data_IF_946125484227
#
_entry.id   IF_946125484227
#
_cell.length_a   1.000
_cell.length_b   1.000
_cell.length_c   1.000
_cell.angle_alpha   90.00
_cell.angle_beta   90.00
_cell.angle_gamma   90.00
#
_symmetry.space_group_name_H-M   'P 1'
#
loop_
_entity.id
_entity.type
_entity.pdbx_description
1 polymer ?
#
# COMPACT_ATOMS: atom_id res chain seq x y z
N UNK A 1 -26.70 15.62 1.08
CA UNK A 1 -26.94 17.11 0.36
C UNK A 1 -25.82 17.99 0.48
N UNK A 2 -26.49 19.37 -0.14
CA UNK A 2 -25.32 19.96 0.14
C UNK A 2 -26.15 21.51 0.34
N UNK A 3 -25.18 22.36 1.01
CA UNK A 3 -26.35 23.85 1.38
C UNK A 3 -25.77 25.12 -0.14
N UNK A 4 -26.75 25.43 -0.24
CA UNK A 4 -26.49 26.43 -1.29
C UNK A 4 -25.06 27.29 -1.20
N UNK A 5 -24.60 28.20 -2.34
CA UNK A 5 -23.40 28.96 -1.87
C UNK A 5 -23.40 30.13 -0.82
N UNK A 6 -24.67 30.98 -0.83
CA UNK A 6 -25.03 31.64 0.53
C UNK A 6 -25.12 31.08 1.62
N UNK A 7 -26.00 29.53 1.63
CA UNK A 7 -25.70 28.70 3.03
C UNK A 7 -24.19 28.70 3.32
N UNK A 8 -23.60 28.39 2.99
CA UNK A 8 -22.17 27.69 2.98
C UNK A 8 -21.89 29.20 3.65
N UNK A 9 -21.78 30.45 2.97
CA UNK A 9 -21.06 31.60 3.51
C UNK A 9 -21.58 32.23 5.16
N UNK A 10 -23.30 31.69 4.83
CA UNK A 10 -23.79 31.31 6.38
C UNK A 10 -23.17 30.85 7.55
N UNK A 11 -23.58 29.37 6.74
CA UNK A 11 -22.95 28.41 7.91
C UNK A 11 -21.78 29.07 8.16
N UNK A 12 -20.28 29.12 7.66
CA UNK A 12 -18.68 29.57 7.64
C UNK A 12 -18.70 30.62 8.63
N UNK A 13 -19.58 32.12 8.57
CA UNK A 13 -19.15 32.79 9.61
C UNK A 13 -19.98 32.34 10.89
N UNK A 14 -20.49 31.58 11.33
CA UNK A 14 -20.84 31.04 12.56
C UNK A 14 -19.69 30.60 13.41
N UNK A 15 -19.91 30.66 14.39
CA UNK A 15 -19.15 30.49 15.99
C UNK A 15 -19.52 28.65 15.82
N UNK A 16 -18.62 28.19 16.58
CA UNK A 16 -18.17 26.70 16.46
C UNK A 16 -19.78 26.05 17.31
N UNK A 17 -20.34 26.86 18.30
CA UNK A 17 -21.94 26.61 18.81
C UNK A 17 -22.60 26.67 18.29
N UNK A 18 -22.90 27.75 17.30
CA UNK A 18 -23.68 28.38 16.52
C UNK A 18 -23.71 27.05 15.46
N UNK A 19 -22.78 26.59 14.81
CA UNK A 19 -22.43 25.78 14.03
C UNK A 19 -23.24 24.50 14.45
N UNK A 20 -22.63 23.77 15.51
CA UNK A 20 -23.36 22.99 16.31
C UNK A 20 -25.23 22.69 15.89
N UNK A 21 -25.45 24.22 16.85
CA UNK A 21 -26.95 24.63 16.60
C UNK A 21 -27.64 24.30 15.39
N UNK A 22 -27.19 24.85 14.46
CA UNK A 22 -27.69 24.82 12.88
C UNK A 22 -27.98 23.34 12.57
N UNK A 23 -27.09 22.60 12.54
CA UNK A 23 -27.11 21.34 12.34
C UNK A 23 -27.97 20.91 13.09
N UNK A 24 -28.10 21.10 14.56
CA UNK A 24 -29.47 20.28 15.32
C UNK A 24 -30.51 20.69 14.78
N UNK A 25 -30.69 21.97 14.92
CA UNK A 25 -32.20 22.79 14.49
C UNK A 25 -32.22 22.31 13.08
N UNK A 26 -31.17 21.98 11.78
CA UNK A 26 -31.37 21.20 10.61
C UNK A 26 -32.35 20.17 10.91
N UNK A 27 -31.90 19.49 11.26
CA UNK A 27 -32.21 17.67 11.64
C UNK A 27 -33.56 17.87 12.33
N UNK A 28 -33.52 18.47 13.34
CA UNK A 28 -34.89 18.69 13.98
C UNK A 28 -36.31 19.30 13.20
N UNK A 29 -35.90 20.00 11.85
CA UNK A 29 -36.50 20.81 10.95
C UNK A 29 -36.72 19.63 10.05
N UNK A 30 -35.91 18.60 9.67
CA UNK A 30 -36.13 17.52 8.52
C UNK A 30 -36.92 16.30 8.95
N UNK A 31 -36.77 16.34 10.67
CA UNK A 31 -37.41 15.36 10.81
C UNK A 31 -39.26 15.52 11.08
N UNK A 32 -39.27 16.86 11.37
CA UNK A 32 -40.78 17.50 11.84
C UNK A 32 -41.36 17.85 9.60
N UNK A 33 -40.29 17.79 8.54
CA UNK A 33 -40.73 17.87 7.22
C UNK A 33 -41.29 16.94 6.95
N UNK A 34 -40.16 15.90 6.85
CA UNK A 34 -40.36 14.34 6.93
C UNK A 34 -40.57 13.62 8.29
N UNK A 35 -41.74 13.28 8.62
CA UNK A 35 -41.82 12.54 9.89
C UNK A 35 -41.63 11.22 9.95
N UNK A 36 -39.86 11.47 10.92
CA UNK A 36 -39.68 10.46 11.19
C UNK A 36 -38.56 10.64 12.73
N UNK A 37 -38.85 10.10 13.40
CA UNK A 37 -38.41 10.02 14.60
C UNK A 37 -36.73 9.86 14.54
N UNK A 38 -36.13 11.43 15.36
CA UNK A 38 -35.40 12.36 15.35
C UNK A 38 -33.92 11.29 15.76
N UNK A 39 -34.30 10.21 16.56
CA UNK A 39 -33.51 9.35 17.18
C UNK A 39 -32.64 8.42 15.90
N UNK A 40 -33.28 8.59 14.42
CA UNK A 40 -32.97 7.67 13.55
C UNK A 40 -32.30 8.78 12.54
N UNK A 41 -31.62 9.95 13.02
CA UNK A 41 -30.91 11.08 12.00
C UNK A 41 -29.97 11.24 12.86
N UNK A 42 -29.24 11.50 11.84
CA UNK A 42 -27.51 11.58 12.51
C UNK A 42 -26.76 12.30 10.97
N UNK A 43 -26.70 13.76 11.29
CA UNK A 43 -25.75 14.55 10.45
C UNK A 43 -24.33 14.52 10.73
N UNK A 44 -23.78 14.48 9.68
CA UNK A 44 -21.96 15.05 9.56
C UNK A 44 -21.67 15.98 8.63
N UNK A 45 -20.87 16.86 8.64
CA UNK A 45 -20.69 17.94 7.74
C UNK A 45 -19.23 17.97 7.39
N UNK A 46 -19.33 17.70 5.67
CA UNK A 46 -17.96 18.05 4.80
C UNK A 46 -18.26 19.33 3.93
N UNK A 47 -16.87 20.23 4.56
CA UNK A 47 -16.59 21.59 3.74
C UNK A 47 -15.72 20.61 2.45
N UNK A 48 -16.21 21.14 0.89
CA UNK A 48 -15.56 20.75 0.09
C UNK A 48 -15.44 21.68 -1.14
N UNK A 49 -14.07 22.12 -1.30
CA UNK A 49 -14.06 22.98 -2.19
C UNK A 49 -15.07 24.66 -2.24
N UNK A 50 -15.16 24.81 -1.13
CA UNK A 50 -15.93 26.42 -0.55
C UNK A 50 -17.33 25.49 -0.55
N UNK A 51 -17.57 24.01 -0.77
CA UNK A 51 -18.82 24.01 -0.30
C UNK A 51 -19.58 23.35 0.31
N UNK A 52 -20.43 23.54 1.13
CA UNK A 52 -20.82 22.62 2.62
C UNK A 52 -22.13 21.35 2.09
N UNK A 53 -21.22 19.96 2.08
CA UNK A 53 -21.64 18.74 2.27
C UNK A 53 -22.44 18.48 3.87
N UNK A 54 -23.72 18.02 3.53
CA UNK A 54 -24.70 17.78 4.84
C UNK A 54 -24.95 15.94 4.09
N UNK A 55 -24.23 14.72 5.24
CA UNK A 55 -24.52 14.25 5.26
C UNK A 55 -24.95 13.23 6.45
N UNK A 56 -26.83 12.88 5.44
CA UNK A 56 -27.76 12.48 6.53
C UNK A 56 -27.68 11.30 6.38
N UNK A 57 -27.34 10.46 7.89
CA UNK A 57 -27.59 8.96 8.52
C UNK A 57 -28.98 8.68 8.41
N UNK A 58 -29.69 8.30 8.42
CA UNK A 58 -31.19 7.34 8.48
C UNK A 58 -30.86 6.01 9.05
N UNK A 59 -31.65 5.56 9.74
CA UNK A 59 -31.60 4.57 10.65
C UNK A 59 -32.51 3.62 10.00
N UNK A 60 -32.51 2.19 9.93
CA UNK A 60 -33.91 1.60 9.73
C UNK A 60 -34.40 1.24 10.42
N UNK A 61 -36.04 1.06 10.63
CA UNK A 61 -37.03 0.70 11.83
C UNK A 61 -37.83 -0.21 10.54
N UNK A 62 -38.58 -1.23 11.68
CA UNK A 62 -39.76 -2.54 11.09
C UNK A 62 -40.51 -1.62 10.95
N UNK A 63 -41.04 -0.69 12.12
CA UNK A 63 -42.33 -0.02 12.46
C UNK A 63 -42.94 1.16 11.66
N UNK A 64 -41.43 1.66 11.31
CA UNK A 64 -41.42 3.31 10.69
C UNK A 64 -41.60 3.11 9.44
N UNK A 65 -41.39 4.54 8.70
CA UNK A 65 -41.10 4.25 6.93
C UNK A 65 -39.79 3.98 6.96
N UNK A 66 -40.14 3.24 5.69
CA UNK A 66 -38.85 2.52 5.20
C UNK A 66 -37.86 3.95 4.68
N UNK A 67 -36.10 3.64 5.05
CA UNK A 67 -35.20 4.68 4.50
C UNK A 67 -35.28 4.97 2.89
N UNK A 68 -35.59 3.99 2.23
CA UNK A 68 -35.82 4.24 0.47
C UNK A 68 -36.88 5.40 0.57
N UNK A 69 -37.90 5.07 1.04
CA UNK A 69 -39.18 6.27 0.67
C UNK A 69 -39.10 7.83 1.53
N UNK A 70 -38.12 7.55 2.71
CA UNK A 70 -37.60 8.47 3.27
C UNK A 70 -36.85 9.64 2.23
N UNK A 71 -35.69 8.85 1.75
CA UNK A 71 -35.00 9.55 1.29
C UNK A 71 -35.33 9.65 -0.38
N UNK A 72 -36.02 9.13 -0.92
CA UNK A 72 -36.94 9.33 -1.99
C UNK A 72 -38.29 11.08 -2.35
N UNK A 73 -38.33 10.98 -0.82
CA UNK A 73 -39.46 12.03 -0.75
C UNK A 73 -38.49 13.40 -0.34
N UNK A 74 -37.47 13.01 0.53
CA UNK A 74 -36.24 14.09 0.86
C UNK A 74 -36.00 14.99 -0.35
N UNK A 75 -35.68 14.50 -1.20
CA UNK A 75 -34.52 14.44 -2.93
C UNK A 75 -35.93 15.44 -3.58
N UNK A 76 -37.27 14.50 -3.64
CA UNK A 76 -38.32 15.60 -4.42
C UNK A 76 -38.38 16.69 -3.98
N UNK A 77 -38.96 16.72 -1.97
CA UNK A 77 -39.23 18.19 -1.81
C UNK A 77 -38.00 18.95 -2.08
N UNK A 78 -36.61 18.55 -1.56
CA UNK A 78 -35.21 19.58 -1.70
C UNK A 78 -35.96 19.86 -3.39
N UNK A 79 -35.65 18.99 -4.51
CA UNK A 79 -35.66 19.79 -5.78
C UNK A 79 -36.85 20.40 -5.87
N UNK A 80 -38.01 20.07 -5.46
CA UNK A 80 -39.11 21.18 -5.43
C UNK A 80 -39.45 21.69 -4.78
N UNK A 81 -38.28 22.54 -3.64
CA UNK A 81 -38.35 23.45 -2.39
C UNK A 81 -39.28 24.59 -2.30
N UNK A 82 -39.19 25.24 -3.72
CA UNK A 82 -40.45 26.07 -3.89
C UNK A 82 -41.75 26.02 -3.56
N UNK A 83 -42.33 24.92 -3.72
CA UNK A 83 -43.60 24.46 -3.20
C UNK A 83 -43.57 23.24 -1.97
N UNK A 84 -42.53 23.41 -1.69
CA UNK A 84 -42.48 21.64 -0.48
C UNK A 84 -42.25 22.58 0.53
N UNK A 85 -42.61 22.27 1.95
CA UNK A 85 -42.29 22.50 3.75
C UNK A 85 -40.50 22.46 3.62
N UNK A 86 -40.02 22.31 2.90
CA UNK A 86 -38.44 22.21 2.49
C UNK A 86 -38.19 24.06 3.16
N UNK A 87 -39.17 24.84 2.59
CA UNK A 87 -38.38 26.27 2.20
C UNK A 87 -39.40 27.64 3.05
N UNK A 88 -40.22 26.75 4.52
CA UNK A 88 -40.67 26.65 5.62
C UNK A 88 -40.02 27.19 6.35
N UNK A 89 -38.97 26.46 6.74
CA UNK A 89 -37.85 26.81 7.75
C UNK A 89 -36.52 27.59 7.35
N UNK A 90 -36.05 27.79 8.44
CA UNK A 90 -34.78 28.45 7.81
C UNK A 90 -33.89 27.82 7.46
N UNK A 91 -33.11 26.71 8.46
CA UNK A 91 -31.82 26.12 7.93
C UNK A 91 -32.25 25.10 6.71
N UNK A 92 -33.33 24.64 6.64
CA UNK A 92 -33.93 23.85 5.53
C UNK A 92 -33.74 24.95 4.16
N UNK A 93 -34.00 25.72 4.18
CA UNK A 93 -33.87 27.01 3.11
C UNK A 93 -32.64 27.22 2.96
N UNK A 94 -31.75 26.48 3.48
CA UNK A 94 -30.64 26.80 2.84
C UNK A 94 -29.76 25.62 1.99
N UNK A 95 -30.80 24.36 1.71
CA UNK A 95 -30.40 23.34 1.19
C UNK A 95 -30.61 23.77 -0.54
N UNK A 96 -29.45 23.09 -1.46
CA UNK A 96 -29.36 23.70 -2.91
C UNK A 96 -30.50 22.27 -3.59
N UNK A 97 -31.21 23.20 -4.23
CA UNK A 97 -32.62 22.36 -4.95
C UNK A 97 -31.72 21.86 -6.38
N UNK A 98 -31.11 22.38 -7.02
CA UNK A 98 -29.82 21.80 -8.19
C UNK A 98 -29.46 20.88 -7.74
N UNK A 99 -28.81 20.42 -6.33
CA UNK A 99 -28.37 19.14 -5.91
C UNK A 99 -29.54 18.14 -5.86
N UNK A 100 -30.04 18.43 -4.62
CA UNK A 100 -31.33 17.60 -4.09
C UNK A 100 -30.24 16.65 -2.93
N UNK A 101 -30.91 15.69 -2.79
CA UNK A 101 -30.58 14.71 -1.86
C UNK A 101 -29.83 13.53 -2.80
N UNK A 102 -28.37 12.57 -2.87
CA UNK A 102 -27.93 11.76 -3.30
C UNK A 102 -27.44 10.85 -2.29
N UNK A 103 -28.34 9.80 -2.78
CA UNK A 103 -28.06 8.63 -1.60
C UNK A 103 -26.50 8.02 -1.55
N UNK A 104 -25.97 7.52 -0.60
CA UNK A 104 -24.62 7.18 -0.53
C UNK A 104 -24.98 5.50 -1.80
N UNK A 105 -23.65 5.63 -2.46
CA UNK A 105 -24.54 4.73 -3.82
C UNK A 105 -23.53 3.32 -3.31
N UNK A 106 -24.78 2.12 -3.55
CA UNK A 106 -24.52 0.97 -3.27
C UNK A 106 -22.98 0.17 -4.46
N UNK A 107 -21.92 0.37 -3.82
CA UNK A 107 -20.74 0.40 -4.32
C UNK A 107 -20.49 -1.07 -4.93
N UNK A 108 -21.35 -2.09 -4.81
CA UNK A 108 -20.91 -3.43 -4.93
C UNK A 108 -22.03 -3.94 -6.21
N UNK A 109 -23.47 -3.17 -5.92
CA UNK A 109 -24.02 -2.94 -7.14
C UNK A 109 -23.58 -2.01 -8.52
N UNK A 110 -23.10 -1.07 -7.91
CA UNK A 110 -22.44 -0.41 -9.29
C UNK A 110 -20.94 -0.67 -10.06
N UNK A 111 -20.41 -1.37 -9.04
CA UNK A 111 -18.65 -2.02 -9.68
C UNK A 111 -18.50 -3.78 -9.35
N UNK A 112 -19.61 -4.48 -9.18
CA UNK A 112 -19.49 -6.18 -9.22
C UNK A 112 -18.67 -6.18 -10.33
N UNK A 113 -18.68 -5.84 -11.59
CA UNK A 113 -18.26 -6.45 -12.09
C UNK A 113 -16.65 -6.22 -12.36
N UNK A 114 -16.44 -4.83 -12.24
CA UNK A 114 -14.93 -4.50 -12.13
C UNK A 114 -14.29 -5.08 -10.57
N UNK A 115 -14.50 -5.36 -9.66
CA UNK A 115 -14.55 -5.90 -8.60
C UNK A 115 -14.25 -7.50 -8.83
N UNK A 116 -15.03 -8.13 -10.09
CA UNK A 116 -14.93 -9.36 -10.59
C UNK A 116 -13.82 -9.63 -11.48
N UNK A 117 -13.20 -8.74 -12.20
CA UNK A 117 -12.20 -8.41 -12.88
C UNK A 117 -10.94 -8.53 -12.27
N UNK A 118 -11.00 -7.70 -11.19
CA UNK A 118 -10.09 -7.35 -10.09
C UNK A 118 -9.32 -9.09 -9.49
N UNK A 119 -10.63 -9.75 -9.12
CA UNK A 119 -10.36 -10.90 -8.35
C UNK A 119 -10.01 -12.03 -9.33
N UNK A 120 -10.65 -12.08 -11.02
CA UNK A 120 -10.27 -12.69 -12.05
C UNK A 120 -8.50 -12.61 -12.31
N UNK A 121 -8.12 -11.40 -12.14
CA UNK A 121 -6.39 -10.99 -12.26
C UNK A 121 -6.03 -11.38 -11.20
N UNK A 122 -6.21 -11.22 -9.95
CA UNK A 122 -5.52 -11.86 -9.19
C UNK A 122 -5.48 -13.44 -8.86
N UNK A 123 -6.71 -13.91 -9.67
CA UNK A 123 -6.84 -15.36 -9.48
C UNK A 123 -5.49 -15.87 -10.68
N UNK A 124 -5.73 -15.47 -12.10
CA UNK A 124 -4.29 -15.45 -12.66
C UNK A 124 -3.29 -15.41 -12.45
N UNK A 125 -2.87 -14.15 -11.27
CA UNK A 125 -1.33 -14.29 -11.07
C UNK A 125 -1.30 -15.27 -10.20
N UNK A 126 -1.92 -15.50 -8.96
CA UNK A 126 -1.91 -16.95 -8.16
C UNK A 126 -1.79 -18.44 -9.25
N UNK A 127 -2.77 -18.43 -10.08
CA UNK A 127 -2.28 -20.10 -11.31
C UNK A 127 -0.47 -20.11 -11.69
N UNK A 128 -0.20 -18.78 -11.93
CA UNK A 128 1.00 -18.19 -12.59
C UNK A 128 1.83 -18.62 -11.66
N UNK A 129 1.85 -18.32 -10.33
CA UNK A 129 2.75 -18.09 -9.47
C UNK A 129 2.87 -19.90 -9.45
N UNK A 130 1.90 -20.69 -8.81
CA UNK A 130 1.72 -22.04 -9.16
C UNK A 130 2.27 -22.70 -10.30
N UNK A 131 2.21 -22.18 -11.15
CA UNK A 131 3.41 -22.75 -12.31
C UNK A 131 4.72 -22.74 -11.92
N UNK A 132 4.82 -21.22 -12.05
CA UNK A 132 6.29 -21.06 -11.63
C UNK A 132 6.85 -22.26 -10.26
N UNK A 133 6.13 -21.84 -9.20
CA UNK A 133 6.50 -22.42 -8.48
C UNK A 133 7.24 -24.22 -8.56
N UNK A 134 6.14 -25.20 -9.36
CA UNK A 134 5.64 -26.22 -9.82
C UNK A 134 7.47 -26.49 -11.15
N UNK A 135 7.50 -25.66 -11.93
CA UNK A 135 8.10 -25.43 -12.95
C UNK A 135 10.24 -25.75 -12.06
N UNK A 136 9.94 -24.61 -10.98
CA UNK A 136 11.39 -24.34 -10.50
C UNK A 136 11.48 -24.37 -9.24
N UNK A 137 11.81 -25.15 -8.18
CA UNK A 137 10.91 -24.94 -7.10
C UNK A 137 12.28 -24.21 -6.23
N UNK A 138 13.49 -24.07 -6.62
CA UNK A 138 14.68 -23.43 -5.93
C UNK A 138 14.61 -21.17 -6.39
N UNK A 139 13.59 -21.35 -7.72
CA UNK A 139 13.85 -20.08 -7.71
C UNK A 139 12.80 -19.05 -6.53
N UNK A 140 13.00 -18.05 -6.77
CA UNK A 140 12.29 -16.71 -5.86
C UNK A 140 11.05 -16.61 -6.46
N UNK A 141 9.68 -17.64 -6.87
CA UNK A 141 8.68 -17.30 -7.93
C UNK A 141 7.37 -16.50 -7.12
N UNK A 142 7.94 -16.29 -6.20
CA UNK A 142 6.86 -15.18 -5.64
C UNK A 142 7.14 -14.05 -6.12
N UNK A 143 8.16 -13.62 -7.01
CA UNK A 143 8.65 -12.88 -7.89
C UNK A 143 7.26 -12.86 -9.59
N UNK A 144 6.48 -13.57 -9.41
CA UNK A 144 5.08 -13.40 -10.53
C UNK A 144 4.19 -12.32 -9.51
N UNK A 145 4.25 -12.77 -8.07
CA UNK A 145 2.96 -12.03 -7.12
C UNK A 145 3.25 -10.51 -6.86
N UNK A 146 4.86 -10.40 -7.25
CA UNK A 146 5.22 -8.97 -6.68
C UNK A 146 5.29 -7.96 -8.16
N UNK A 147 5.41 -8.93 -8.97
CA UNK A 147 5.23 -7.86 -10.49
C UNK A 147 3.96 -7.74 -10.96
N UNK A 148 2.74 -8.22 -10.63
CA UNK A 148 1.84 -8.18 -10.32
C UNK A 148 1.11 -6.99 -9.67
N UNK A 149 1.92 -7.21 -8.34
CA UNK A 149 0.96 -6.18 -7.11
C UNK A 149 1.85 -4.66 -7.88
N UNK A 150 3.40 -4.58 -8.38
CA UNK A 150 3.42 -3.30 -8.88
C UNK A 150 3.06 -2.95 -9.75
N UNK A 151 2.47 -3.36 -10.94
CA UNK A 151 1.93 -2.95 -11.77
C UNK A 151 0.11 -2.37 -11.55
N UNK A 152 -0.36 -3.47 -10.43
CA UNK A 152 -1.41 -3.05 -9.97
C UNK A 152 -1.76 -1.80 -9.27
N UNK A 153 -0.31 -1.39 -8.18
CA UNK A 153 -0.90 -0.24 -7.71
C UNK A 153 0.14 0.68 -8.34
N UNK A 154 0.78 1.03 -9.36
CA UNK A 154 0.91 1.89 -10.08
C UNK A 154 -0.46 1.92 -10.77
N UNK A 155 -0.93 1.57 -11.14
CA UNK A 155 -1.84 1.99 -12.12
C UNK A 155 -3.27 2.25 -11.82
N UNK A 156 -3.34 1.53 -9.94
CA UNK A 156 -4.87 2.09 -9.81
C UNK A 156 -4.25 3.58 -9.25
N UNK A 157 -3.13 4.03 -8.56
CA UNK A 157 -2.50 4.94 -7.90
C UNK A 157 -2.38 6.10 -9.64
N UNK A 158 -2.29 5.46 -10.06
CA UNK A 158 -2.31 6.35 -11.73
C UNK A 158 -3.59 7.66 -11.72
N UNK A 159 -4.68 6.03 -11.62
CA UNK A 159 -5.82 6.06 -11.83
C UNK A 159 -6.84 7.01 -10.76
N UNK A 160 -6.48 7.11 -9.47
CA UNK A 160 -6.77 7.83 -8.34
C UNK A 160 -6.26 9.29 -9.00
N UNK A 161 -5.37 9.79 -8.82
CA UNK A 161 -4.55 11.16 -9.07
C UNK A 161 -5.58 11.63 -10.36
N UNK A 162 -5.74 11.19 -11.70
CA UNK A 162 -6.32 11.25 -12.91
C UNK A 162 -7.85 11.58 -12.51
N UNK A 163 -8.43 10.58 -11.55
CA UNK A 163 -10.69 10.94 -11.65
C UNK A 163 -10.40 11.32 -10.63
N UNK A 164 -9.61 11.45 -9.33
CA UNK A 164 -9.70 11.71 -7.98
C UNK A 164 -9.58 12.81 -7.54
N UNK A 165 -8.06 12.98 -8.65
CA UNK A 165 -7.50 13.99 -7.61
C UNK A 165 -7.69 15.47 -7.83
N UNK A 166 -9.07 15.67 -8.81
CA UNK A 166 -9.67 17.09 -8.89
C UNK A 166 -10.94 17.30 -8.13
N UNK A 167 -11.62 16.29 -7.10
CA UNK A 167 -12.56 16.26 -6.27
C UNK A 167 -12.27 17.03 -5.42
N UNK A 168 -10.65 16.82 -4.69
CA UNK A 168 -10.57 17.57 -3.65
C UNK A 168 -8.95 18.92 -4.26
N UNK A 169 -9.14 19.48 -4.51
CA UNK A 169 -8.71 20.22 -5.27
C UNK A 169 -6.96 20.62 -4.55
N UNK A 170 -7.10 20.88 -2.98
CA UNK A 170 -5.96 20.92 -2.38
C UNK A 170 -4.92 19.53 -2.36
N UNK A 171 -5.20 18.42 -2.89
CA UNK A 171 -4.69 17.03 -2.38
C UNK A 171 -4.46 16.82 -3.81
N UNK A 172 -4.78 17.44 -4.98
CA UNK A 172 -4.45 17.45 -6.71
C UNK A 172 -2.95 17.33 -6.34
N UNK A 173 -2.59 18.39 -6.09
CA UNK A 173 -0.85 19.13 -6.32
C UNK A 173 0.04 17.77 -5.62
N UNK A 174 -0.21 17.82 -4.33
CA UNK A 174 0.12 16.86 -3.83
C UNK A 174 0.23 15.35 -4.28
N UNK A 175 -0.58 14.68 -4.98
CA UNK A 175 -1.24 13.31 -5.01
C UNK A 175 0.43 13.14 -6.77
N UNK A 176 0.16 14.25 -7.69
CA UNK A 176 0.61 14.41 -8.81
C UNK A 176 2.22 14.29 -8.02
N UNK A 177 2.53 15.19 -7.09
CA UNK A 177 3.65 15.11 -7.16
C UNK A 177 5.08 13.99 -6.58
N UNK A 178 3.84 12.66 -5.36
CA UNK A 178 4.09 11.70 -4.87
C UNK A 178 3.99 10.80 -5.80
N UNK A 179 3.61 10.57 -6.63
CA UNK A 179 2.86 9.51 -7.80
C UNK A 179 4.52 10.19 -9.12
N UNK A 180 4.77 11.17 -9.18
CA UNK A 180 5.61 11.40 -10.69
C UNK A 180 7.39 11.73 -10.37
N UNK A 181 7.13 12.08 -9.04
CA UNK A 181 8.43 12.20 -8.69
C UNK A 181 9.49 11.14 -8.37
N UNK A 182 8.89 10.20 -7.05
CA UNK A 182 9.40 8.84 -6.84
C UNK A 182 9.36 7.94 -8.25
N UNK A 183 8.75 8.21 -9.58
CA UNK A 183 8.56 7.49 -10.46
C UNK A 183 9.88 8.13 -11.23
N UNK A 184 10.13 9.03 -11.69
CA UNK A 184 11.12 9.82 -12.72
C UNK A 184 12.71 9.31 -11.56
N UNK A 185 12.42 9.87 -10.26
CA UNK A 185 13.55 8.95 -9.63
C UNK A 185 14.25 7.70 -9.74
N UNK A 186 13.57 7.02 -9.59
CA UNK A 186 13.38 5.32 -10.12
C UNK A 186 13.65 4.77 -10.92
N UNK A 187 13.01 5.39 -12.15
CA UNK A 187 13.69 5.26 -13.43
C UNK A 187 15.47 5.66 -13.53
N UNK A 188 15.30 6.91 -13.45
CA UNK A 188 16.95 7.16 -13.38
C UNK A 188 17.90 6.49 -12.45
N UNK A 189 17.68 5.93 -11.15
CA UNK A 189 18.36 4.94 -10.68
C UNK A 189 18.56 3.44 -10.79
N UNK A 190 17.28 3.31 -11.23
CA UNK A 190 17.47 1.72 -12.34
C UNK A 190 18.35 1.81 -13.82
N UNK A 191 17.94 3.02 -14.50
CA UNK A 191 19.06 3.06 -15.87
C UNK A 191 20.66 3.41 -14.89
N UNK A 192 21.01 3.84 -13.99
CA UNK A 192 22.16 4.33 -13.62
C UNK A 192 22.62 2.93 -13.24
N UNK A 193 21.81 1.83 -12.21
CA UNK A 193 22.20 0.40 -12.00
C UNK A 193 22.22 -0.42 -12.81
N UNK A 194 21.67 -0.18 -14.19
CA UNK A 194 21.87 -0.81 -15.40
C UNK A 194 23.00 -0.80 -15.92
N UNK A 195 23.42 0.47 -15.95
CA UNK A 195 24.47 0.65 -16.67
C UNK A 195 26.07 0.65 -16.10
N UNK A 196 26.00 1.12 -14.41
CA UNK A 196 27.13 0.57 -14.05
C UNK A 196 27.11 -0.94 -14.17
N UNK A 197 26.09 -1.99 -13.88
CA UNK A 197 26.13 -3.12 -14.16
C UNK A 197 26.86 -3.98 -15.29
N UNK A 198 26.65 -3.17 -16.44
CA UNK A 198 26.92 -3.78 -17.17
C UNK A 198 28.72 -3.41 -17.72
N UNK A 199 28.93 -2.30 -16.89
CA UNK A 199 30.46 -2.66 -16.93
C UNK A 199 31.39 -3.60 -15.93
N UNK A 200 30.63 -5.29 -16.05
CA UNK A 200 31.13 -6.55 -15.97
C UNK A 200 30.87 -7.28 -17.49
N UNK A 201 31.93 -7.63 -17.95
CA UNK A 201 31.57 -8.46 -19.05
C UNK A 201 30.27 -9.54 -18.57
N UNK A 202 30.11 -10.54 -17.82
CA UNK A 202 29.42 -10.84 -17.57
C UNK A 202 28.10 -11.08 -17.62
N UNK A 203 27.19 -9.62 -16.99
CA UNK A 203 26.29 -8.72 -16.83
C UNK A 203 25.78 -8.32 -18.35
N UNK A 204 27.22 -7.91 -18.97
CA UNK A 204 27.23 -7.67 -20.53
C UNK A 204 26.60 -8.23 -21.20
N UNK A 205 27.15 -9.78 -21.15
CA UNK A 205 26.82 -10.90 -22.12
C UNK A 205 25.21 -11.02 -21.84
N UNK A 206 25.09 -11.18 -20.39
CA UNK A 206 23.68 -11.64 -20.10
C UNK A 206 22.70 -10.65 -20.44
N UNK A 207 22.85 -9.37 -20.79
CA UNK A 207 22.36 -8.36 -21.06
C UNK A 207 21.65 -7.74 -22.43
N UNK A 208 22.84 -7.91 -23.04
CA UNK A 208 23.19 -8.34 -25.07
C UNK A 208 22.07 -9.84 -24.91
N UNK A 209 22.03 -10.50 -24.60
CA UNK A 209 21.55 -12.15 -24.54
C UNK A 209 19.55 -11.84 -24.29
N UNK A 210 19.45 -10.93 -23.26
CA UNK A 210 17.80 -10.95 -22.89
C UNK A 210 17.65 -9.40 -23.04
N UNK A 211 18.05 -8.72 -23.98
CA UNK A 211 17.96 -6.44 -23.73
C UNK A 211 17.20 -6.44 -23.86
N UNK A 212 15.74 -7.05 -24.48
CA UNK A 212 13.91 -6.45 -24.23
C UNK A 212 13.44 -6.84 -22.93
N UNK A 213 14.00 -7.65 -22.29
CA UNK A 213 13.27 -8.72 -21.03
C UNK A 213 13.78 -7.48 -19.65
N UNK A 214 15.65 -6.59 -20.13
CA UNK A 214 15.80 -5.78 -18.94
C UNK A 214 15.62 -4.68 -19.50
N UNK A 215 15.26 -4.01 -20.66
CA UNK A 215 14.88 -3.10 -20.65
C UNK A 215 13.30 -2.08 -20.37
N UNK A 216 12.68 -3.33 -20.16
CA UNK A 216 11.32 -3.93 -19.84
C UNK A 216 11.13 -3.75 -18.13
N UNK A 217 12.06 -3.86 -17.94
CA UNK A 217 12.55 -4.11 -16.24
C UNK A 217 12.74 -2.83 -15.52
N UNK A 218 14.07 -2.39 -16.42
CA UNK A 218 14.61 -0.67 -16.07
C UNK A 218 13.36 0.46 -16.49
N UNK A 219 12.73 -0.26 -17.39
CA UNK A 219 11.54 1.00 -17.22
C UNK A 219 10.25 0.75 -16.57
N UNK A 220 9.90 -0.31 -15.97
CA UNK A 220 9.05 -0.32 -14.86
C UNK A 220 10.00 -0.45 -13.88
N UNK A 221 10.74 -0.23 -13.30
CA UNK A 221 11.42 -0.21 -12.38
C UNK A 221 10.95 1.93 -12.07
N UNK A 222 10.43 2.62 -12.47
CA UNK A 222 9.67 3.69 -12.39
C UNK A 222 9.25 3.59 -11.67
N UNK A 223 8.11 2.65 -11.54
CA UNK A 223 6.78 2.25 -11.06
C UNK A 223 7.09 1.67 -9.30
N UNK A 224 8.08 1.09 -9.10
CA UNK A 224 8.98 0.51 -8.02
C UNK A 224 10.21 0.01 -8.17
N UNK A 225 11.51 0.59 -8.14
CA UNK A 225 13.06 0.25 -8.30
C UNK A 225 12.94 -1.52 -7.84
N UNK A 226 12.21 -2.05 -6.84
CA UNK A 226 12.37 -3.18 -6.60
C UNK A 226 12.09 -4.56 -7.74
N UNK A 227 11.53 -3.98 -9.19
CA UNK A 227 10.90 -4.49 -10.22
C UNK A 227 12.25 -5.27 -10.69
N UNK A 228 13.61 -4.33 -10.63
CA UNK A 228 15.03 -4.75 -10.83
C UNK A 228 15.26 -6.16 -10.13
N UNK A 229 14.66 -6.45 -9.22
CA UNK A 229 15.01 -7.69 -8.38
C UNK A 229 14.32 -9.10 -8.42
N UNK A 230 13.59 -9.16 -9.65
CA UNK A 230 12.69 -9.92 -10.37
C UNK A 230 13.78 -10.66 -11.78
N UNK A 231 14.52 -9.44 -12.04
CA UNK A 231 15.60 -9.90 -13.26
C UNK A 231 16.83 -10.93 -12.42
N UNK A 232 16.60 -11.22 -11.00
CA UNK A 232 18.09 -11.88 -10.49
C UNK A 232 17.17 -12.91 -10.16
N UNK A 233 15.92 -12.94 -10.20
CA UNK A 233 14.80 -14.18 -8.95
C UNK A 233 15.34 -15.30 -9.51
N UNK A 234 15.51 -15.52 -10.65
CA UNK A 234 15.51 -17.50 -11.41
C UNK A 234 14.01 -17.89 -11.43
N UNK A 235 13.32 -16.58 -11.40
CA UNK A 235 11.75 -16.89 -11.65
C UNK A 235 11.55 -17.91 -12.57
N UNK A 236 10.72 -19.18 -12.15
CA UNK A 236 10.56 -20.63 -12.93
C UNK A 236 11.52 -21.10 -13.61
N UNK A 237 12.34 -20.53 -13.15
CA UNK A 237 14.08 -21.49 -14.09
C UNK A 237 14.55 -20.49 -15.18
N UNK A 238 13.85 -19.66 -15.61
CA UNK A 238 14.11 -18.90 -16.77
C UNK A 238 15.37 -18.07 -16.98
N UNK A 239 16.37 -18.46 -18.04
CA UNK A 239 17.30 -17.65 -17.59
C UNK A 239 17.57 -16.18 -18.08
N UNK A 240 16.56 -15.60 -18.89
CA UNK A 240 16.56 -14.06 -18.69
C UNK A 240 15.93 -13.53 -17.25
N UNK A 241 15.79 -14.62 -16.18
CA UNK A 241 14.88 -13.87 -14.82
C UNK A 241 16.40 -14.57 -13.98
N UNK A 242 17.67 -14.72 -14.79
CA UNK A 242 18.93 -15.21 -13.77
C UNK A 242 20.10 -14.09 -14.46
N UNK A 243 19.63 -13.10 -14.31
CA UNK A 243 20.46 -12.01 -14.23
C UNK A 243 21.68 -12.19 -13.31
N UNK A 244 23.53 -11.98 -13.76
CA UNK A 244 24.01 -11.73 -12.62
C UNK A 244 24.27 -10.50 -12.00
N UNK A 245 23.69 -9.51 -11.02
CA UNK A 245 23.57 -8.82 -10.65
C UNK A 245 25.34 -9.06 -9.66
N UNK A 246 25.70 -7.91 -9.42
CA UNK A 246 27.07 -7.92 -8.73
C UNK A 246 26.12 -7.25 -7.28
N UNK A 247 26.82 -7.27 -5.74
CA UNK A 247 27.01 -6.92 -4.42
C UNK A 247 26.70 -5.89 -4.22
N UNK A 248 27.19 -5.07 -4.90
CA UNK A 248 26.84 -3.66 -4.98
C UNK A 248 25.43 -3.30 -5.60
N UNK A 249 25.31 -3.79 -7.19
CA UNK A 249 23.96 -3.44 -7.44
C UNK A 249 22.77 -3.90 -6.72
N UNK A 250 22.72 -5.08 -6.20
CA UNK A 250 21.70 -5.95 -5.74
C UNK A 250 21.67 -4.85 -3.91
N UNK A 251 22.64 -4.46 -3.25
CA UNK A 251 22.93 -3.62 -2.43
C UNK A 251 21.87 -1.99 -2.81
N UNK A 252 22.11 -1.48 -4.09
CA UNK A 252 21.73 -0.38 -4.57
C UNK A 252 19.86 -0.35 -4.44
N UNK A 253 19.76 -1.22 -5.72
CA UNK A 253 18.12 -2.01 -5.68
C UNK A 253 17.61 -2.03 -4.09
N UNK A 254 18.36 -2.65 -3.26
CA UNK A 254 17.90 -2.84 -1.62
C UNK A 254 17.37 -1.01 -1.25
N UNK A 255 18.50 -0.62 -1.25
CA UNK A 255 18.52 1.01 -0.42
C UNK A 255 17.56 2.27 -1.28
N UNK A 256 17.69 1.75 -2.32
CA UNK A 256 17.14 2.79 -3.38
C UNK A 256 15.24 2.42 -2.86
N UNK A 257 14.45 1.29 -3.19
CA UNK A 257 13.49 1.00 -2.39
C UNK A 257 13.04 1.28 -0.80
N UNK A 258 14.39 0.72 0.23
CA UNK A 258 14.11 1.53 1.07
C UNK A 258 13.97 3.29 1.11
N UNK A 259 13.94 3.91 0.55
CA UNK A 259 14.07 5.15 0.12
C UNK A 259 12.71 5.63 -0.38
N UNK A 260 11.85 4.34 -0.85
CA UNK A 260 10.66 4.94 -1.94
C UNK A 260 9.86 4.52 -0.40
N UNK A 261 9.90 3.89 0.34
CA UNK A 261 8.84 4.12 1.57
C UNK A 261 8.11 4.98 2.17
N UNK A 262 9.64 6.30 2.45
CA UNK A 262 9.47 6.84 2.72
C UNK A 262 9.00 8.78 1.73
N UNK A 263 9.50 8.27 0.51
CA UNK A 263 9.18 9.17 -0.31
C UNK A 263 8.28 9.10 -1.13
N UNK A 264 7.73 7.84 -1.27
CA UNK A 264 6.42 7.13 -2.61
C UNK A 264 5.46 6.80 -0.82
N UNK A 265 5.39 5.81 -0.60
CA UNK A 265 4.60 4.72 -0.35
C UNK A 265 3.69 5.32 1.31
N UNK A 266 4.92 5.85 2.27
CA UNK A 266 3.72 6.65 3.31
C UNK A 266 3.26 8.20 2.73
N UNK A 267 4.06 8.68 2.68
CA UNK A 267 3.25 10.06 1.60
C UNK A 267 1.90 10.03 0.92
N UNK A 268 1.39 8.36 -0.09
CA UNK A 268 0.49 8.22 -0.17
C UNK A 268 -0.29 7.85 0.08
N UNK A 269 -0.55 6.83 1.41
CA UNK A 269 -0.72 6.35 1.76
C UNK A 269 -1.89 7.56 2.67
N UNK A 270 -1.01 8.66 3.45
CA UNK A 270 -1.67 9.92 3.77
C UNK A 270 -2.21 10.71 3.49
N UNK A 271 -2.13 10.57 2.07
CA UNK A 271 -3.12 11.54 0.96
C UNK A 271 -4.56 11.15 0.54
N UNK A 272 -4.44 9.90 0.22
CA UNK A 272 -5.43 8.71 0.09
C UNK A 272 -6.40 8.55 1.19
N UNK A 273 -5.62 8.83 2.53
CA UNK A 273 -6.79 8.42 4.32
C UNK A 273 -7.71 10.08 3.80
N UNK A 274 -6.46 10.91 3.90
CA UNK A 274 -7.07 12.31 3.78
C UNK A 274 -8.34 12.60 2.35
N UNK A 275 -8.07 12.22 1.25
CA UNK A 275 -8.85 11.98 0.57
C UNK A 275 -10.13 11.59 0.76
N UNK A 276 -10.48 10.74 1.43
CA UNK A 276 -11.55 9.48 1.87
C UNK A 276 -11.92 10.22 3.38
N UNK A 277 -11.37 10.99 4.29
CA UNK A 277 -11.87 11.63 4.84
C UNK A 277 -12.80 12.86 4.67
N UNK A 278 -12.15 13.74 3.15
CA UNK A 278 -12.11 15.20 2.78
C UNK A 278 -13.97 14.68 2.11
N UNK A 279 -13.74 13.51 1.34
CA UNK A 279 -15.27 13.41 0.22
C UNK A 279 -16.30 12.86 1.25
N UNK A 280 -17.57 13.31 0.86
CA UNK A 280 -18.99 12.50 1.40
C UNK A 280 -19.35 11.36 0.74
N UNK A 281 -18.72 11.78 -0.90
CA UNK A 281 -19.22 10.48 -1.75
C UNK A 281 -17.70 9.98 -2.40
N UNK A 282 -17.17 8.90 -1.85
CA UNK A 282 -15.96 8.63 -2.65
C UNK A 282 -16.21 7.60 -3.61
N UNK A 283 -15.40 6.30 -4.21
CA UNK A 283 -15.64 6.07 -5.78
C UNK A 283 -14.75 4.27 -5.03
N UNK A 284 -14.95 3.57 -6.15
CA UNK A 284 -14.24 2.09 -6.02
C UNK A 284 -12.46 2.45 -5.91
N UNK A 285 -12.08 3.25 -7.03
CA UNK A 285 -11.18 3.78 -7.18
C UNK A 285 -9.89 3.91 -5.90
N UNK A 286 -10.19 5.21 -5.11
CA UNK A 286 -9.94 5.49 -4.03
C UNK A 286 -10.15 4.16 -3.21
N UNK A 287 -10.87 3.45 -3.28
CA UNK A 287 -10.57 2.95 -1.81
C UNK A 287 -9.56 1.19 -2.07
N UNK A 288 -9.57 1.17 -3.73
CA UNK A 288 -8.90 0.37 -4.26
C UNK A 288 -7.52 0.78 -3.70
N UNK A 289 -7.04 1.88 -4.34
CA UNK A 289 -5.64 3.04 -4.07
C UNK A 289 -5.25 2.86 -2.73
N UNK A 290 -6.41 3.22 -2.08
CA UNK A 290 -5.88 3.06 -0.47
C UNK A 290 -5.18 1.59 -0.15
N UNK A 291 -6.11 0.65 -0.33
CA UNK A 291 -6.00 -0.97 -0.33
C UNK A 291 -4.31 -1.25 -0.95
N UNK A 292 -4.66 -0.95 -2.21
CA UNK A 292 -3.09 -0.91 -2.58
C UNK A 292 -1.66 -0.75 -2.17
N UNK A 293 -1.91 0.72 -1.55
CA UNK A 293 -1.18 1.58 -0.90
C UNK A 293 -0.65 0.82 0.51
N UNK A 294 -1.57 0.66 1.42
CA UNK A 294 -1.41 0.32 2.35
C UNK A 294 -0.89 -1.31 1.95
N UNK A 295 -1.27 -2.25 1.38
CA UNK A 295 -0.66 -3.68 1.26
C UNK A 295 0.27 -3.37 0.30
N UNK A 296 0.78 -2.21 -0.02
CA UNK A 296 2.56 -2.47 -0.68
C UNK A 296 3.10 -1.91 0.27
N UNK A 297 3.07 -0.91 1.34
CA UNK A 297 3.79 -0.77 2.40
C UNK A 297 3.47 -1.64 3.07
N UNK A 298 2.88 -2.41 3.40
CA UNK A 298 3.50 -3.45 4.42
C UNK A 298 3.94 -4.73 3.93
N UNK A 299 4.05 -5.31 2.60
CA UNK A 299 5.28 -5.95 2.03
C UNK A 299 6.10 -5.50 2.13
N UNK A 300 6.69 -3.88 1.73
CA UNK A 300 7.56 -3.26 1.82
C UNK A 300 8.83 -3.05 3.06
N UNK A 301 7.72 -3.05 4.22
CA UNK A 301 8.12 -3.40 5.81
C UNK A 301 8.45 -4.38 6.12
N UNK A 302 7.45 -5.69 5.84
CA UNK A 302 7.83 -6.81 5.65
C UNK A 302 8.83 -7.54 5.47
N UNK A 303 8.97 -7.25 3.75
CA UNK A 303 10.29 -7.47 2.89
C UNK A 303 11.50 -7.00 3.72
N UNK A 304 11.78 -6.13 3.95
CA UNK A 304 12.89 -5.38 4.42
C UNK A 304 13.28 -5.85 5.81
N UNK A 305 12.39 -5.99 7.01
CA UNK A 305 12.55 -6.47 8.43
C UNK A 305 13.32 -8.13 7.94
N UNK A 306 12.52 -9.00 7.29
CA UNK A 306 13.14 -10.54 7.38
C UNK A 306 14.25 -9.58 6.24
N UNK A 307 15.30 -8.76 5.64
CA UNK A 307 16.56 -9.30 4.69
C UNK A 307 17.21 -9.03 5.93
N UNK A 308 16.84 -7.77 6.70
CA UNK A 308 17.48 -7.25 7.84
C UNK A 308 18.28 -8.36 8.58
N UNK A 309 16.71 -8.95 9.50
CA UNK A 309 17.09 -10.11 10.70
C UNK A 309 17.89 -11.29 9.93
N UNK A 310 17.78 -11.60 8.61
CA UNK A 310 18.40 -12.28 8.07
C UNK A 310 20.20 -12.25 7.98
N UNK A 311 20.42 -10.87 7.32
CA UNK A 311 21.58 -10.47 8.24
C UNK A 311 22.70 -10.39 8.73
N UNK A 312 21.54 -9.81 10.02
CA UNK A 312 22.24 -10.09 11.67
C UNK A 312 22.57 -10.96 12.05
N UNK A 313 21.60 -12.18 11.73
CA UNK A 313 21.31 -13.48 12.53
C UNK A 313 23.08 -14.12 11.67
N UNK A 314 23.20 -14.17 10.42
CA UNK A 314 24.30 -14.64 9.93
C UNK A 314 25.50 -13.74 10.28
N UNK A 315 25.50 -12.54 10.35
CA UNK A 315 26.56 -11.79 11.07
C UNK A 315 27.39 -12.07 12.32
N UNK A 316 26.18 -12.71 13.14
CA UNK A 316 26.62 -12.94 14.67
C UNK A 316 27.24 -14.30 15.00
N UNK A 317 26.84 -15.34 13.77
CA UNK A 317 27.70 -16.54 13.42
C UNK A 317 29.03 -16.52 13.08
N UNK A 318 29.72 -15.26 12.43
CA UNK A 318 30.77 -14.87 11.63
C UNK A 318 31.76 -14.04 12.60
N UNK A 319 31.03 -13.59 14.06
CA UNK A 319 31.85 -12.72 15.21
C UNK A 319 33.38 -13.77 15.51
N UNK A 320 34.71 -12.85 14.97
CA UNK A 320 35.89 -13.99 15.31
C UNK A 320 35.95 -14.08 16.58
N UNK A 321 36.18 -15.54 17.13
CA UNK A 321 36.67 -15.29 18.28
C UNK A 321 38.34 -14.64 18.26
N UNK A 322 38.24 -13.48 18.81
CA UNK A 322 39.45 -12.68 19.16
C UNK A 322 39.63 -13.76 20.15
N UNK A 323 40.94 -14.45 19.82
CA UNK A 323 42.21 -14.38 20.97
C UNK A 323 42.67 -13.03 21.29
N UNK A 324 41.84 -13.00 22.50
CA UNK A 324 42.50 -11.82 23.69
C UNK A 324 43.76 -12.47 24.06
N UNK A 325 45.05 -12.45 22.90
CA UNK A 325 46.41 -12.58 23.80
C UNK A 325 46.60 -11.18 24.43
N UNK A 326 45.90 -10.95 25.35
CA UNK A 326 46.76 -9.87 26.71
C UNK A 326 48.09 -10.35 27.30
N UNK A 327 48.64 -9.52 26.31
CA UNK A 327 50.19 -9.53 26.98
C UNK A 327 50.12 -8.74 28.30
N UNK A 328 50.06 -9.72 29.61
CA UNK A 328 50.53 -8.92 30.84
C UNK A 328 51.88 -10.05 30.67
N UNK A 329 52.58 -9.12 30.90
CA UNK A 329 54.19 -9.65 31.35
C UNK A 329 55.13 -8.93 31.27
N UNK A 330 55.50 -7.73 31.22
CA UNK A 330 56.39 -6.53 31.28
C UNK A 330 57.07 -6.72 33.37
N UNK A 331 57.70 -7.68 33.53
CA UNK A 331 58.66 -7.92 34.47
C UNK A 331 59.11 -9.15 34.79
N UNK A 332 60.38 -9.02 34.97
CA UNK A 332 61.30 -10.26 35.63
C UNK A 332 61.20 -11.63 34.97
N UNK A 333 62.01 -12.17 34.13
CA UNK A 333 63.49 -12.88 34.79
C UNK A 333 64.41 -13.51 33.48
N UNK A 334 65.12 -13.41 33.21
CA UNK A 334 66.35 -14.12 32.73
C UNK A 334 66.50 -15.09 34.09
N UNK A 335 66.36 -16.34 34.02
CA UNK A 335 67.54 -17.19 33.77
C UNK A 335 67.24 -19.16 33.94
N UNK A 336 68.22 -19.53 32.87
CA UNK A 336 68.78 -21.12 33.20
C UNK A 336 67.74 -22.02 33.08
N UNK A 337 67.59 -22.90 32.19
CA UNK A 337 68.10 -24.34 31.45
C UNK A 337 67.29 -25.70 31.75
N UNK A 338 67.66 -26.28 30.83
CA UNK A 338 67.59 -27.94 31.31
C UNK A 338 65.83 -28.56 30.45
N UNK A 339 65.97 -28.85 29.52
CA UNK A 339 66.17 -30.34 28.57
C UNK A 339 65.23 -31.57 29.21
N UNK A 340 64.52 -32.02 27.92
CA UNK A 340 63.90 -33.37 27.71
C UNK A 340 62.91 -33.03 26.50
N UNK A 341 63.18 -33.78 25.32
CA UNK A 341 63.47 -34.97 24.57
C UNK A 341 62.30 -35.93 24.81
N UNK A 342 61.87 -36.53 23.37
CA UNK A 342 60.79 -37.88 23.10
C UNK A 342 59.72 -37.82 23.04
N UNK A 343 59.06 -37.25 21.41
CA UNK A 343 58.16 -38.73 20.91
C UNK A 343 57.45 -39.44 21.31
N UNK A 344 56.50 -39.71 20.48
CA UNK A 344 55.48 -40.82 19.76
C UNK A 344 54.30 -41.23 20.01
N UNK A 345 54.06 -40.77 18.18
CA UNK A 345 52.97 -42.62 17.72
C UNK A 345 51.76 -42.35 18.30
N UNK A 346 50.85 -42.46 17.23
CA UNK A 346 50.06 -43.27 16.79
C UNK A 346 48.66 -44.16 17.60
N UNK A 347 47.58 -44.14 17.21
CA UNK A 347 46.69 -45.08 16.47
C UNK A 347 45.09 -44.53 16.63
N UNK A 348 44.69 -44.98 15.41
CA UNK A 348 43.60 -45.42 14.80
C UNK A 348 42.70 -46.39 15.88
N UNK A 349 41.41 -46.23 15.60
CA UNK A 349 40.23 -47.39 15.02
C UNK A 349 39.01 -47.03 15.37
N UNK A 350 38.05 -47.16 13.86
CA UNK A 350 36.89 -47.64 13.88
C UNK A 350 35.66 -47.67 14.84
N UNK A 351 34.75 -47.65 14.43
CA UNK A 351 33.61 -48.49 14.72
C UNK A 351 32.10 -47.97 14.08
N UNK A 352 31.29 -48.94 12.90
CA UNK A 352 29.97 -48.91 12.40
C UNK A 352 28.86 -49.11 13.20
N UNK A 353 27.61 -49.05 12.38
CA UNK A 353 26.28 -49.67 13.02
C UNK A 353 25.49 -48.26 13.96
N UNK A 354 23.83 -48.60 13.17
CA UNK A 354 23.20 -48.97 12.76
C UNK A 354 21.59 -48.69 12.69
N UNK A 355 21.33 -47.70 11.61
CA UNK A 355 20.07 -48.25 11.28
C UNK A 355 18.60 -47.79 12.70
N UNK A 356 17.29 -47.19 12.06
CA UNK A 356 15.67 -46.78 12.78
C UNK A 356 14.79 -46.24 11.76
N UNK A 357 14.32 -46.80 11.08
CA UNK A 357 13.34 -46.05 10.42
C UNK A 357 11.81 -46.39 11.43
N UNK A 358 10.87 -45.31 11.45
CA UNK A 358 9.55 -45.16 12.15
C UNK A 358 8.87 -44.02 11.53
N UNK A 359 7.91 -44.52 10.93
CA UNK A 359 6.92 -43.92 9.95
C UNK A 359 5.15 -43.96 10.77
N UNK A 360 4.62 -42.99 10.89
CA UNK A 360 3.21 -43.14 11.07
C UNK A 360 2.64 -41.72 11.23
N UNK A 361 1.60 -41.87 10.07
CA UNK A 361 0.13 -41.91 10.11
C UNK A 361 -0.74 -40.90 11.43
N UNK A 362 -1.14 -39.98 10.40
CA UNK A 362 -2.11 -39.37 11.10
C UNK A 362 -3.77 -40.20 11.57
N UNK A 363 -4.64 -39.20 12.32
CA UNK A 363 -5.82 -38.74 11.28
C UNK A 363 -6.07 -37.16 11.31
#
# INVERSE_FOLDING_TARGET
MRLTKEGTEFYDNLTSTEKDDFISDLQIELSKIIPVNIERLSSSVKNLNNQMFISLKIQSSKKERSVKSIIDDLNDMIKYKRITSISLFLNTNYLDEDFGSVPNQNLWGKYKIRILGVVLAFGILMVLFLLAHKKERKGRNMAVLQLGLIIFDFVINALFVSNNGKVVEALYIPSLMFLTVPTVVNAIGAFYIIFDENKSKTFLDWFAQHLMVALIFTVLSGADIEALSILHSNMAGFEFFNAPFSTKGKNSIFWASCLNIFAKDIPQVIIQILYIDSVVIYDIISLFALISSCLNLLINIVGRLFQTINICRHGSLEAPATERNFTSDELMSHSIHVKGENDSKKNNLTKRSSKGSFQEVIP
#
